data_IF_641037830544
#
_entry.id   IF_641037830544
#
_cell.length_a   1.000
_cell.length_b   1.000
_cell.length_c   1.000
_cell.angle_alpha   90.00
_cell.angle_beta   90.00
_cell.angle_gamma   90.00
#
_symmetry.space_group_name_H-M   'P 1'
#
loop_
_entity.id
_entity.type
_entity.pdbx_description
1 polymer ?
#
# COMPACT_ATOMS: atom_id res chain seq x y z
N UNK A 1 -25.06 8.28 -58.45
CA UNK A 1 -23.53 8.76 -57.55
C UNK A 1 -23.95 7.91 -56.76
N UNK A 2 -23.39 6.76 -56.19
CA UNK A 2 -22.70 5.87 -54.94
C UNK A 2 -21.81 7.24 -54.03
N UNK A 3 -22.67 7.27 -52.97
CA UNK A 3 -22.27 7.96 -52.01
C UNK A 3 -21.56 6.99 -50.88
N UNK A 4 -20.09 7.06 -51.11
CA UNK A 4 -19.13 6.21 -50.13
C UNK A 4 -19.08 5.90 -48.96
N UNK A 5 -19.82 5.20 -47.91
CA UNK A 5 -20.03 5.01 -46.97
C UNK A 5 -19.36 4.69 -45.98
N UNK A 6 -17.62 4.81 -46.12
CA UNK A 6 -16.27 4.52 -45.67
C UNK A 6 -15.83 5.31 -44.91
N UNK A 7 -16.50 7.00 -44.65
CA UNK A 7 -15.90 7.59 -44.26
C UNK A 7 -16.01 7.73 -42.27
N UNK A 8 -17.11 7.43 -42.31
CA UNK A 8 -17.79 7.33 -41.04
C UNK A 8 -17.16 6.70 -39.58
N UNK A 9 -16.94 5.45 -40.21
CA UNK A 9 -16.51 4.76 -39.40
C UNK A 9 -14.58 4.98 -38.62
N UNK A 10 -13.70 5.72 -39.28
CA UNK A 10 -12.71 6.14 -38.64
C UNK A 10 -12.84 6.77 -38.06
N UNK A 11 -13.40 8.02 -37.45
CA UNK A 11 -13.73 8.75 -36.73
C UNK A 11 -14.16 8.33 -35.29
N UNK A 12 -15.10 7.49 -35.39
CA UNK A 12 -15.77 6.37 -34.29
C UNK A 12 -14.59 6.06 -33.63
N UNK A 13 -13.66 5.15 -34.23
CA UNK A 13 -12.52 5.06 -33.54
C UNK A 13 -12.00 6.03 -32.60
N UNK A 14 -11.31 6.81 -33.10
CA UNK A 14 -10.26 7.97 -32.63
C UNK A 14 -11.71 8.55 -31.05
N UNK A 15 -12.90 8.46 -31.56
CA UNK A 15 -13.49 9.18 -30.32
C UNK A 15 -13.17 8.00 -29.17
N UNK A 16 -13.33 6.88 -29.47
CA UNK A 16 -13.49 5.98 -28.28
C UNK A 16 -12.03 5.74 -27.34
N UNK A 17 -11.02 6.32 -27.79
CA UNK A 17 -9.15 6.51 -27.61
C UNK A 17 -9.03 7.45 -26.56
N UNK A 18 -10.24 8.46 -26.50
CA UNK A 18 -9.63 9.91 -25.31
C UNK A 18 -10.21 9.56 -24.02
N UNK A 19 -10.53 8.54 -23.42
CA UNK A 19 -11.20 8.18 -22.04
C UNK A 19 -10.56 7.16 -21.18
N UNK A 20 -8.93 7.06 -21.90
CA UNK A 20 -7.90 6.11 -20.77
C UNK A 20 -7.33 7.48 -20.04
N UNK A 21 -7.99 8.09 -19.25
CA UNK A 21 -7.07 8.78 -18.13
C UNK A 21 -6.42 7.73 -17.73
N UNK A 22 -5.03 7.62 -17.54
CA UNK A 22 -4.26 7.02 -16.21
C UNK A 22 -4.49 7.67 -15.84
N UNK A 23 -4.77 6.90 -14.16
CA UNK A 23 -5.26 7.42 -12.99
C UNK A 23 -3.46 7.15 -12.22
N UNK A 24 -2.75 8.02 -12.87
CA UNK A 24 -1.83 8.56 -12.16
C UNK A 24 -1.83 8.78 -10.36
N UNK A 25 -1.48 7.19 -9.52
CA UNK A 25 -1.30 7.54 -8.32
C UNK A 25 -0.21 8.61 -8.34
N UNK A 26 -0.85 9.79 -7.91
CA UNK A 26 -0.03 10.84 -7.22
C UNK A 26 0.72 10.34 -5.11
N UNK A 27 1.67 9.11 -5.67
CA UNK A 27 2.56 9.27 -4.78
C UNK A 27 2.51 10.52 -3.86
N UNK A 28 2.06 11.10 -3.25
CA UNK A 28 2.41 11.85 -2.34
C UNK A 28 3.96 11.95 -1.60
N UNK A 29 5.09 12.16 -1.52
CA UNK A 29 6.16 11.90 -1.06
C UNK A 29 5.98 12.48 0.31
N UNK A 30 5.39 11.74 1.11
CA UNK A 30 5.56 11.63 2.95
C UNK A 30 6.94 11.53 3.06
N UNK A 31 7.34 12.60 3.86
CA UNK A 31 8.79 12.38 4.56
C UNK A 31 8.25 11.36 5.77
N UNK A 32 9.10 10.00 5.80
CA UNK A 32 8.90 9.21 6.17
C UNK A 32 9.80 9.26 7.90
N UNK A 33 10.23 8.63 8.52
CA UNK A 33 11.02 8.63 9.97
C UNK A 33 12.45 7.96 8.96
N UNK A 34 13.21 7.66 9.77
CA UNK A 34 14.75 7.27 9.02
C UNK A 34 14.71 5.18 9.34
N UNK A 35 14.33 4.82 8.92
CA UNK A 35 14.82 3.12 8.88
C UNK A 35 15.74 2.78 10.15
N UNK A 36 14.66 1.77 10.61
CA UNK A 36 14.58 1.54 11.87
C UNK A 36 15.18 -0.43 12.20
N UNK A 37 16.57 -0.57 11.98
CA UNK A 37 16.98 -1.74 11.86
C UNK A 37 16.71 -2.99 12.86
N UNK A 38 16.65 -3.97 12.94
CA UNK A 38 16.23 -5.06 13.57
C UNK A 38 15.02 -5.03 14.06
N UNK A 39 14.59 -5.59 15.51
CA UNK A 39 13.18 -5.70 15.62
C UNK A 39 13.07 -4.58 16.53
N UNK A 40 11.85 -4.66 16.72
CA UNK A 40 11.32 -2.93 17.81
C UNK A 40 11.37 -3.50 18.90
N UNK A 41 12.54 -2.36 19.92
CA UNK A 41 12.73 -1.93 21.08
C UNK A 41 12.03 -1.21 21.70
N UNK A 42 11.84 -0.09 21.40
CA UNK A 42 11.40 0.94 21.49
C UNK A 42 9.94 1.58 20.64
N UNK A 43 8.78 0.63 21.53
CA UNK A 43 7.61 0.89 21.71
C UNK A 43 6.95 2.02 21.62
N UNK A 44 7.57 2.78 22.50
CA UNK A 44 6.80 4.20 22.11
C UNK A 44 6.94 5.20 20.75
N UNK A 45 7.85 4.81 20.28
CA UNK A 45 8.29 5.28 18.58
C UNK A 45 7.40 4.52 17.87
N UNK A 46 7.43 3.18 17.69
CA UNK A 46 6.52 2.69 17.47
C UNK A 46 5.30 3.03 17.16
N UNK A 47 4.75 3.05 18.15
CA UNK A 47 3.42 3.61 17.99
C UNK A 47 3.26 4.97 17.72
N UNK A 48 3.74 5.48 18.25
CA UNK A 48 3.63 7.19 17.37
C UNK A 48 4.01 6.78 15.65
N UNK A 49 4.33 5.87 14.94
CA UNK A 49 4.67 5.79 13.91
C UNK A 49 3.39 5.40 13.37
N UNK A 50 3.00 4.46 14.29
CA UNK A 50 1.73 3.78 13.85
C UNK A 50 0.40 4.64 13.70
N UNK A 51 0.35 5.39 14.74
CA UNK A 51 -0.46 6.69 15.02
C UNK A 51 -0.31 7.34 13.61
N UNK A 52 0.55 7.42 12.62
CA UNK A 52 0.62 7.90 11.54
C UNK A 52 -0.22 7.43 10.23
N UNK A 53 -0.94 5.97 10.81
CA UNK A 53 -1.15 5.73 9.63
C UNK A 53 -0.83 4.91 8.35
N UNK A 54 0.68 4.31 8.90
CA UNK A 54 1.54 4.15 7.42
C UNK A 54 0.52 3.29 6.59
N UNK A 55 1.32 3.18 4.92
CA UNK A 55 0.87 1.93 4.30
C UNK A 55 1.77 0.85 4.84
N UNK A 56 1.54 -0.44 4.49
CA UNK A 56 2.16 -1.71 4.35
C UNK A 56 3.53 -1.25 3.81
N UNK A 57 3.77 -0.40 2.75
CA UNK A 57 4.92 0.13 2.01
C UNK A 57 5.73 0.84 2.98
N UNK A 58 5.08 2.22 3.48
CA UNK A 58 5.89 2.86 4.01
C UNK A 58 6.25 2.36 5.45
N UNK A 59 5.26 1.18 6.21
CA UNK A 59 5.95 0.26 6.94
C UNK A 59 7.64 -0.40 6.87
N UNK A 60 7.25 -1.26 5.59
CA UNK A 60 8.38 -2.12 5.29
C UNK A 60 9.45 -0.70 5.36
N UNK A 61 9.55 0.01 4.42
CA UNK A 61 10.18 1.34 4.70
C UNK A 61 11.19 1.36 5.99
N UNK A 62 10.02 1.68 7.43
CA UNK A 62 10.41 2.41 8.47
C UNK A 62 11.11 1.14 9.17
N UNK A 63 10.49 -0.14 9.31
CA UNK A 63 10.99 -1.31 10.06
C UNK A 63 11.37 -2.91 8.70
N UNK A 64 12.14 -2.70 8.25
CA UNK A 64 12.84 -3.58 7.27
C UNK A 64 12.66 -4.69 8.09
N UNK A 65 13.28 -4.99 8.99
CA UNK A 65 13.48 -6.31 9.61
C UNK A 65 12.18 -7.13 10.15
N UNK A 66 10.85 -6.45 10.50
CA UNK A 66 9.77 -6.90 11.12
C UNK A 66 8.97 -7.16 10.37
N UNK A 67 8.86 -8.67 10.36
CA UNK A 67 7.85 -9.41 9.43
C UNK A 67 6.24 -8.58 9.88
N UNK A 68 5.42 -7.70 8.71
CA UNK A 68 4.47 -7.49 8.53
C UNK A 68 3.56 -8.51 8.31
N UNK A 69 2.20 -8.82 8.95
CA UNK A 69 1.13 -9.96 8.54
C UNK A 69 0.16 -9.21 8.37
N UNK A 70 -0.87 -9.00 7.53
CA UNK A 70 -1.54 -8.20 7.07
C UNK A 70 -3.03 -9.29 7.04
N UNK A 71 -4.28 -8.78 7.36
CA UNK A 71 -5.46 -9.37 7.22
C UNK A 71 -5.78 -10.37 6.40
N UNK A 72 -5.89 -11.40 6.18
CA UNK A 72 -5.64 -12.52 5.42
C UNK A 72 -4.80 -13.19 4.86
N UNK A 73 -3.07 -12.51 4.89
CA UNK A 73 -2.24 -13.31 5.01
C UNK A 73 -2.43 -14.73 5.93
N UNK A 74 -1.44 -16.00 5.49
CA UNK A 74 -1.68 -16.81 5.76
C UNK A 74 -0.41 -16.59 6.07
N UNK A 75 -0.35 -17.02 7.81
CA UNK A 75 0.91 -16.97 8.73
C UNK A 75 0.56 -18.58 10.00
N UNK A 76 1.71 -18.92 10.09
CA UNK A 76 2.20 -19.74 11.23
C UNK A 76 2.07 -19.76 12.41
N UNK A 77 1.05 -20.03 13.33
CA UNK A 77 1.73 -19.91 14.45
C UNK A 77 3.04 -19.99 15.93
N UNK A 78 3.63 -19.37 15.22
CA UNK A 78 4.72 -19.76 15.87
C UNK A 78 4.69 -18.63 16.83
N UNK A 79 5.06 -19.35 18.85
CA UNK A 79 5.21 -17.96 19.19
C UNK A 79 6.72 -17.37 19.52
N UNK A 80 6.71 -16.29 19.18
CA UNK A 80 7.25 -15.60 19.57
C UNK A 80 7.46 -14.17 20.58
N UNK A 81 8.76 -13.70 20.88
CA UNK A 81 8.81 -12.60 22.23
C UNK A 81 9.41 -11.58 21.67
N UNK A 82 10.09 -11.49 20.60
CA UNK A 82 11.16 -10.44 20.52
C UNK A 82 10.58 -9.18 19.36
N UNK A 83 9.34 -9.15 19.23
CA UNK A 83 8.79 -8.33 18.29
C UNK A 83 9.44 -8.26 17.13
N UNK A 84 9.77 -9.24 16.55
CA UNK A 84 10.14 -9.83 14.85
C UNK A 84 8.97 -9.48 14.08
N UNK A 85 8.20 -9.40 14.58
CA UNK A 85 6.42 -9.99 13.63
C UNK A 85 5.31 -8.95 14.35
N UNK A 86 4.58 -8.08 13.23
CA UNK A 86 3.58 -7.35 13.81
C UNK A 86 2.68 -8.00 12.87
N UNK A 87 1.07 -7.95 13.46
CA UNK A 87 -0.53 -8.52 12.95
C UNK A 87 -1.19 -7.34 12.89
N UNK A 88 -0.96 -6.51 11.71
CA UNK A 88 -1.61 -5.30 11.55
C UNK A 88 -2.92 -5.37 11.30
N UNK A 89 -3.94 -4.58 11.57
CA UNK A 89 -5.41 -4.12 11.54
C UNK A 89 -4.84 -2.82 10.61
N UNK A 90 -5.86 -3.06 9.61
CA UNK A 90 -6.00 -2.24 8.26
C UNK A 90 -7.38 -1.39 8.38
N UNK A 91 -7.48 0.11 8.17
CA UNK A 91 -8.50 0.50 7.68
C UNK A 91 -9.37 0.48 6.36
N UNK A 92 -10.07 0.83 6.18
CA UNK A 92 -10.85 0.62 4.59
C UNK A 92 -10.14 1.02 3.43
N UNK A 93 -8.95 1.87 3.72
CA UNK A 93 -8.14 2.78 3.10
C UNK A 93 -6.86 1.72 2.74
N UNK A 94 -6.94 0.57 3.65
CA UNK A 94 -5.58 -0.38 3.65
C UNK A 94 -4.12 0.35 4.02
N UNK A 95 -4.70 1.37 5.32
CA UNK A 95 -3.69 2.33 6.43
C UNK A 95 -3.45 1.18 7.59
N UNK A 96 -2.46 1.18 7.98
CA UNK A 96 -2.24 0.55 9.09
C UNK A 96 -2.86 1.07 10.35
N UNK A 97 -3.51 0.49 11.14
CA UNK A 97 -4.32 1.60 12.66
C UNK A 97 -3.58 1.45 13.61
N UNK A 98 -3.58 -0.19 13.61
CA UNK A 98 -3.37 -0.87 15.21
C UNK A 98 -2.43 -2.71 14.36
N UNK A 99 -2.85 -2.77 15.82
CA UNK A 99 -2.03 -4.27 15.74
C UNK A 99 -1.01 -4.86 16.78
N UNK A 100 -0.49 -6.54 16.76
CA UNK A 100 0.02 -6.57 17.96
C UNK A 100 1.12 -7.20 17.61
N UNK A 101 2.13 -7.39 18.35
CA UNK A 101 3.32 -8.24 18.38
C UNK A 101 3.00 -9.90 19.10
N UNK A 102 3.54 -10.65 17.76
CA UNK A 102 3.25 -11.84 18.27
C UNK A 102 4.63 -13.28 17.94
#
# INVERSE_FOLDING_TARGET
MKLNARFPMLVLVWLLFALAVPACSMTEVRELPEPRSGVVTDLAAFEEFIALAPTPEEFRQVYPDVVLILPGDIATREFRTDNSRFFADLDAQERIIGGSFQ
#
